data_IF_719660748742
#
_entry.id   IF_719660748742
#
_cell.length_a   1.000
_cell.length_b   1.000
_cell.length_c   1.000
_cell.angle_alpha   90.00
_cell.angle_beta   90.00
_cell.angle_gamma   90.00
#
_symmetry.space_group_name_H-M   'P 1'
#
loop_
_entity.id
_entity.type
_entity.pdbx_description
1 polymer ?
#
# COMPACT_ATOMS: atom_id res chain seq x y z
N UNK A 1 23.24 2.93 17.74
CA UNK A 1 21.85 2.68 17.14
C UNK A 1 21.61 2.78 15.74
N UNK A 2 21.54 1.18 15.30
CA UNK A 2 21.46 1.32 13.90
C UNK A 2 20.02 1.74 13.60
N UNK A 3 19.97 2.71 12.79
CA UNK A 3 18.64 3.05 11.57
C UNK A 3 18.06 2.19 11.24
N UNK A 4 17.03 1.49 11.40
CA UNK A 4 16.29 0.09 10.42
C UNK A 4 15.87 0.59 9.97
N UNK A 5 16.20 -0.01 8.64
CA UNK A 5 15.24 -0.26 6.69
C UNK A 5 14.26 -0.30 6.97
N UNK A 6 13.68 -0.12 5.95
CA UNK A 6 11.82 -0.25 5.44
C UNK A 6 11.79 -1.83 5.12
N UNK A 7 13.41 -2.13 4.12
CA UNK A 7 13.34 -3.96 4.22
C UNK A 7 12.81 -4.92 5.30
N UNK A 8 13.69 -3.94 6.65
CA UNK A 8 13.58 -4.75 7.82
C UNK A 8 12.83 -4.72 8.44
N UNK A 9 12.17 -3.68 8.79
CA UNK A 9 10.70 -3.23 8.93
C UNK A 9 9.49 -3.92 8.53
N UNK A 10 9.86 -4.36 7.03
CA UNK A 10 8.71 -4.89 6.28
C UNK A 10 8.87 -6.49 6.77
N UNK A 11 9.81 -6.98 6.65
CA UNK A 11 10.38 -8.43 6.96
C UNK A 11 9.40 -8.55 8.29
N UNK A 12 9.70 -7.86 9.77
CA UNK A 12 9.12 -7.92 10.91
C UNK A 12 7.61 -8.04 10.42
N UNK A 13 6.89 -7.01 9.63
CA UNK A 13 5.42 -6.77 9.26
C UNK A 13 4.97 -7.63 8.72
N UNK A 14 5.66 -8.29 7.44
CA UNK A 14 5.14 -9.20 6.71
C UNK A 14 4.85 -10.93 7.78
N UNK A 15 5.87 -11.46 8.44
CA UNK A 15 5.73 -12.05 9.53
C UNK A 15 4.66 -11.63 10.56
N UNK A 16 4.87 -11.25 11.11
CA UNK A 16 3.50 -10.31 11.71
C UNK A 16 2.00 -11.01 11.67
N UNK A 17 2.09 -10.26 10.45
CA UNK A 17 0.40 -10.18 9.60
C UNK A 17 0.76 -11.81 8.90
N UNK A 18 1.46 -12.80 8.63
CA UNK A 18 1.41 -14.04 8.21
C UNK A 18 1.71 -13.81 6.32
N UNK A 19 1.95 -12.56 5.85
CA UNK A 19 2.22 -12.42 4.48
C UNK A 19 2.85 -13.26 4.26
N UNK A 20 2.36 -14.66 2.59
CA UNK A 20 3.43 -15.18 2.22
C UNK A 20 4.30 -14.47 1.65
N UNK A 21 5.52 -15.36 1.71
CA UNK A 21 6.97 -14.56 1.02
C UNK A 21 6.84 -15.27 -0.24
N UNK A 22 6.40 -16.54 -0.60
CA UNK A 22 6.48 -17.15 -1.44
C UNK A 22 5.88 -16.76 -2.77
N UNK A 23 4.63 -16.09 -2.73
CA UNK A 23 3.88 -15.96 -3.84
C UNK A 23 4.35 -14.54 -4.29
N UNK A 24 5.43 -13.91 -4.45
CA UNK A 24 5.44 -12.73 -4.76
C UNK A 24 6.39 -13.03 -5.87
N UNK A 25 7.16 -14.42 -5.75
CA UNK A 25 8.13 -14.61 -6.94
C UNK A 25 7.42 -15.87 -7.43
N UNK A 26 6.43 -16.59 -6.95
CA UNK A 26 5.46 -17.42 -7.95
C UNK A 26 5.22 -16.80 -9.37
N UNK A 27 5.33 -17.60 -10.76
CA UNK A 27 4.82 -16.91 -11.95
C UNK A 27 3.50 -16.75 -12.06
N UNK A 28 2.58 -17.23 -10.88
CA UNK A 28 1.35 -17.24 -10.96
C UNK A 28 0.80 -16.51 -9.53
N UNK A 29 0.07 -16.01 -9.59
CA UNK A 29 -0.74 -15.68 -7.83
C UNK A 29 -2.17 -16.02 -7.85
N UNK A 30 -2.08 -16.56 -7.30
CA UNK A 30 -3.77 -16.87 -6.49
C UNK A 30 -4.54 -16.07 -5.93
N UNK A 31 -5.27 -15.42 -6.38
CA UNK A 31 -6.48 -14.67 -5.89
C UNK A 31 -7.23 -15.62 -5.24
N UNK A 32 -7.49 -15.34 -3.87
CA UNK A 32 -8.64 -15.95 -3.11
C UNK A 32 -9.69 -15.39 -1.83
N UNK A 33 -10.59 -15.05 -3.25
CA UNK A 33 -11.65 -14.44 -2.62
C UNK A 33 -13.00 -15.75 -1.92
N UNK A 34 -13.04 -15.70 -0.85
CA UNK A 34 -14.02 -16.75 0.23
C UNK A 34 -14.84 -17.92 -1.22
N UNK A 35 -14.98 -17.73 -1.92
CA UNK A 35 -15.75 -18.65 -3.04
C UNK A 35 -14.96 -18.91 -4.25
N UNK A 36 -14.20 -18.50 -4.72
CA UNK A 36 -13.64 -18.00 -5.96
C UNK A 36 -12.02 -17.85 -5.65
N UNK A 37 -11.46 -18.72 -6.36
CA UNK A 37 -9.75 -19.34 -6.79
C UNK A 37 -9.79 -19.35 -8.11
N UNK A 38 -8.67 -17.70 -8.15
CA UNK A 38 -8.18 -18.00 -10.02
C UNK A 38 -6.77 -17.36 -9.79
N UNK A 39 -6.00 -18.06 -10.89
CA UNK A 39 -4.88 -17.74 -10.96
C UNK A 39 -4.86 -16.24 -12.02
N UNK A 40 -3.75 -15.65 -11.42
CA UNK A 40 -3.38 -14.09 -12.39
C UNK A 40 -2.22 -14.56 -12.52
N UNK A 41 -1.43 -14.11 -13.93
CA UNK A 41 -0.15 -13.73 -14.10
C UNK A 41 0.39 -12.96 -12.81
N UNK A 42 1.61 -13.26 -12.59
CA UNK A 42 2.34 -12.19 -11.97
C UNK A 42 3.25 -11.32 -12.35
N UNK A 43 2.45 -10.39 -12.71
CA UNK A 43 3.52 -9.24 -13.72
C UNK A 43 4.54 -8.31 -12.86
N UNK A 44 5.55 -8.34 -13.51
CA UNK A 44 6.37 -7.25 -12.97
C UNK A 44 6.34 -6.06 -12.17
N UNK A 45 5.26 -5.27 -12.99
CA UNK A 45 4.59 -4.15 -12.27
C UNK A 45 3.93 -4.44 -10.94
N UNK A 46 2.97 -5.62 -10.70
CA UNK A 46 2.63 -6.42 -9.65
C UNK A 46 3.41 -6.18 -8.67
N UNK A 47 4.67 -7.16 -8.65
CA UNK A 47 5.39 -7.20 -8.10
C UNK A 47 6.30 -6.08 -7.06
N UNK A 48 6.46 -5.29 -8.06
CA UNK A 48 7.39 -3.80 -7.19
C UNK A 48 5.77 -3.07 -6.82
N UNK A 49 4.48 -2.87 -7.02
CA UNK A 49 3.29 -2.22 -6.55
C UNK A 49 3.62 -3.22 -4.93
N UNK A 50 2.98 -4.44 -4.62
CA UNK A 50 3.19 -5.24 -3.75
C UNK A 50 3.84 -4.35 -2.62
N UNK A 51 5.53 -4.30 -2.64
CA UNK A 51 6.11 -3.99 -1.51
C UNK A 51 6.16 -2.29 -1.41
N UNK A 52 5.61 -1.99 -2.19
CA UNK A 52 5.06 -0.42 -1.76
C UNK A 52 4.13 -0.23 -1.27
N UNK A 53 3.00 -1.42 -1.68
CA UNK A 53 1.61 -1.32 -0.78
C UNK A 53 1.98 -1.66 0.82
N UNK A 54 2.22 -3.13 0.83
CA UNK A 54 2.82 -3.28 2.40
C UNK A 54 3.40 -2.38 3.01
N UNK A 55 4.04 -1.54 2.83
CA UNK A 55 4.95 -0.60 3.01
C UNK A 55 3.82 0.60 3.52
N UNK A 56 2.91 0.96 2.43
CA UNK A 56 1.96 1.69 3.08
C UNK A 56 1.17 1.16 4.14
N UNK A 57 0.15 -0.12 4.08
CA UNK A 57 0.16 -0.89 5.61
C UNK A 57 1.15 -0.38 6.64
N UNK A 58 2.12 -0.69 6.59
CA UNK A 58 3.51 -0.55 7.89
C UNK A 58 3.51 0.99 8.35
N UNK A 59 3.16 1.90 7.17
CA UNK A 59 3.83 3.43 7.06
C UNK A 59 2.33 4.23 7.92
N UNK A 60 1.30 4.03 7.46
CA UNK A 60 0.28 4.19 7.31
C UNK A 60 -0.46 3.88 9.30
N UNK A 61 -0.40 2.54 9.32
CA UNK A 61 -1.00 1.70 10.51
C UNK A 61 -2.28 0.74 9.89
N UNK A 62 -2.91 1.02 8.57
CA UNK A 62 -4.10 0.36 8.46
C UNK A 62 -3.63 -1.08 8.47
N UNK A 63 -5.13 -2.11 9.25
CA UNK A 63 -4.14 -3.25 8.97
C UNK A 63 -4.65 -4.43 8.06
N UNK A 64 -3.94 -5.06 7.71
CA UNK A 64 -4.21 -6.17 6.99
C UNK A 64 -5.00 -7.50 6.84
N UNK A 65 -6.61 -6.29 6.90
CA UNK A 65 -7.66 -7.59 7.10
C UNK A 65 -8.43 -6.62 5.69
N UNK A 66 -9.58 -7.19 5.38
CA UNK A 66 -10.43 -6.90 4.92
C UNK A 66 -11.05 -5.16 4.76
N UNK A 67 -11.21 -4.82 5.55
CA UNK A 67 -11.88 -3.70 5.78
C UNK A 67 -10.63 -2.72 5.86
N UNK A 68 -8.98 -3.09 5.88
CA UNK A 68 -7.86 -2.39 6.32
C UNK A 68 -7.87 -1.82 4.77
N UNK A 69 -7.86 -2.99 3.82
CA UNK A 69 -7.59 -3.25 2.73
C UNK A 69 -8.94 -2.25 1.93
N UNK A 70 -9.90 -1.91 2.07
CA UNK A 70 -10.21 -0.95 1.36
C UNK A 70 -10.10 0.53 1.89
N UNK A 71 -9.64 0.48 3.05
CA UNK A 71 -9.27 1.99 3.72
C UNK A 71 -7.81 2.32 2.89
N UNK A 72 -6.76 1.44 3.01
CA UNK A 72 -5.81 1.34 1.98
C UNK A 72 -5.57 1.89 0.87
N UNK A 73 -6.88 1.44 0.02
CA UNK A 73 -6.91 1.20 -1.38
C UNK A 73 -7.09 2.90 -1.37
N UNK A 74 -8.66 3.64 -0.50
CA UNK A 74 -8.70 5.12 -0.34
C UNK A 74 -7.68 5.60 -0.08
N UNK A 75 -6.88 5.37 0.60
CA UNK A 75 -5.53 6.70 1.18
C UNK A 75 -4.68 6.60 -0.34
N UNK A 76 -4.40 5.17 -0.54
CA UNK A 76 -3.32 5.30 -1.66
C UNK A 76 -4.10 5.96 -2.98
N UNK A 77 -5.27 5.90 -3.52
CA UNK A 77 -6.17 6.56 -4.57
C UNK A 77 -5.79 8.31 -4.23
N UNK A 78 -5.72 8.52 -2.55
CA UNK A 78 -5.88 10.17 -2.22
C UNK A 78 -4.45 10.49 -2.64
N UNK A 79 -3.54 9.83 -2.00
CA UNK A 79 -1.95 10.21 -1.82
C UNK A 79 -1.10 9.86 -3.52
N UNK A 80 -2.18 9.78 -4.67
CA UNK A 80 -1.32 9.97 -5.92
C UNK A 80 -1.64 9.22 -6.98
N UNK A 81 -2.28 7.99 -6.89
CA UNK A 81 -2.65 6.91 -7.62
C UNK A 81 -1.60 5.92 -7.85
N UNK A 82 -1.85 5.06 -8.45
CA UNK A 82 -1.20 3.93 -8.75
C UNK A 82 -0.40 4.09 -10.32
N UNK A 83 1.10 3.72 -10.14
CA UNK A 83 2.05 4.27 -10.92
C UNK A 83 1.50 3.14 -12.71
N UNK A 84 0.66 2.11 -12.11
CA UNK A 84 0.33 1.53 -13.52
C UNK A 84 -1.03 1.44 -13.76
N UNK A 85 -2.06 1.59 -14.60
CA UNK A 85 -3.42 1.77 -15.15
C UNK A 85 -3.65 0.14 -14.43
N UNK A 86 -3.22 -1.12 -14.69
CA UNK A 86 -3.57 -2.21 -14.41
C UNK A 86 -3.61 -2.15 -12.66
N UNK A 87 -2.92 -1.83 -11.71
CA UNK A 87 -2.68 -1.96 -10.92
C UNK A 87 -4.57 -0.49 -10.06
N UNK A 88 -4.57 0.60 -10.88
CA UNK A 88 -5.95 1.24 -11.34
C UNK A 88 -6.96 0.52 -11.15
N UNK A 89 -7.44 -0.18 -12.25
CA UNK A 89 -8.46 -1.15 -12.45
C UNK A 89 -8.55 -2.10 -11.47
N UNK A 90 -7.57 -2.53 -10.52
CA UNK A 90 -7.52 -3.81 -9.87
C UNK A 90 -8.05 -3.09 -8.42
N UNK A 91 -7.90 -1.89 -8.27
CA UNK A 91 -7.81 -1.63 -6.71
C UNK A 91 -9.07 -0.26 -6.92
N UNK A 92 -9.71 0.23 -8.03
CA UNK A 92 -10.64 0.83 -7.82
C UNK A 92 -11.82 -0.19 -7.24
N UNK A 93 -12.30 -0.89 -7.68
CA UNK A 93 -13.30 -2.00 -6.91
C UNK A 93 -13.50 -1.92 -5.29
N UNK A 94 -12.26 -2.15 -4.71
CA UNK A 94 -11.77 -1.80 -3.58
C UNK A 94 -12.09 -0.21 -3.09
N UNK A 95 -11.97 0.38 -3.86
CA UNK A 95 -12.46 2.34 -3.26
C UNK A 95 -13.82 2.33 -3.07
N UNK A 96 -14.43 2.04 -4.19
CA UNK A 96 -16.38 1.60 -4.63
C UNK A 96 -16.66 0.81 -3.19
N UNK A 97 -15.76 -0.55 -3.05
CA UNK A 97 -16.54 -1.23 -2.05
C UNK A 97 -16.25 -0.20 -0.63
N UNK A 98 -15.04 0.55 -0.51
CA UNK A 98 -14.79 1.00 1.01
C UNK A 98 -16.12 2.18 1.18
N UNK A 99 -16.65 2.71 0.34
CA UNK A 99 -17.66 4.04 0.41
C UNK A 99 -18.82 3.39 0.04
N UNK A 100 -18.91 2.47 -0.35
CA UNK A 100 -20.29 1.56 0.04
C UNK A 100 -20.84 1.28 1.25
N UNK A 101 -19.41 0.69 1.53
CA UNK A 101 -19.93 -0.18 3.43
C UNK A 101 -19.26 0.77 4.03
N UNK A 102 -18.34 1.40 4.32
CA UNK A 102 -17.79 2.47 5.21
C UNK A 102 -17.37 3.89 4.62
N UNK A 103 -18.38 4.55 4.70
CA UNK A 103 -18.33 5.89 3.34
C UNK A 103 -17.71 7.00 4.28
N UNK A 104 -18.07 6.66 5.57
CA UNK A 104 -17.02 8.35 6.38
C UNK A 104 -15.53 7.87 6.50
N UNK A 105 -15.33 6.41 6.95
CA UNK A 105 -13.75 5.82 6.90
C UNK A 105 -12.94 5.59 6.01
N UNK A 106 -13.72 6.15 4.91
CA UNK A 106 -13.47 5.44 3.31
C UNK A 106 -12.99 7.02 3.05
N UNK A 107 -14.01 8.03 3.10
CA UNK A 107 -13.77 9.44 3.02
C UNK A 107 -12.28 9.85 3.80
N UNK A 108 -12.27 9.51 4.99
CA UNK A 108 -11.14 9.88 5.81
C UNK A 108 -9.76 9.17 5.45
N UNK A 109 -9.92 7.98 5.05
CA UNK A 109 -8.37 7.53 4.54
C UNK A 109 -8.36 8.29 3.15
N UNK A 110 -9.09 8.53 2.56
CA UNK A 110 -8.90 9.12 1.15
C UNK A 110 -8.15 10.92 1.26
N UNK A 111 -8.64 11.39 2.40
CA UNK A 111 -8.43 12.91 2.89
C UNK A 111 -6.76 12.61 3.15
N UNK A 112 -6.63 11.33 4.04
CA UNK A 112 -5.46 11.26 4.44
C UNK A 112 -4.82 11.04 3.69
N UNK A 113 -4.83 10.47 2.25
CA UNK A 113 -4.29 10.16 1.40
C UNK A 113 -3.61 11.78 0.61
N UNK A 114 -5.03 12.35 0.42
CA UNK A 114 -4.47 13.45 -0.03
C UNK A 114 -3.50 14.71 0.30
N UNK A 115 -3.45 14.52 1.55
CA UNK A 115 -2.44 15.27 2.57
C UNK A 115 -1.27 14.41 2.52
N UNK A 116 -1.09 13.60 2.01
CA UNK A 116 0.14 12.60 2.19
C UNK A 116 0.91 12.05 1.11
N UNK A 117 2.08 11.73 0.49
CA UNK A 117 2.50 11.05 -0.48
C UNK A 117 2.63 9.71 -0.79
N UNK A 118 2.45 8.92 -1.70
CA UNK A 118 2.45 7.69 -2.02
C UNK A 118 3.97 7.27 -2.39
N UNK A 119 4.21 6.09 -1.80
CA UNK A 119 6.06 5.79 -2.03
C UNK A 119 5.56 5.16 -4.01
N UNK A 120 4.55 4.90 -4.32
CA UNK A 120 4.17 5.21 -5.80
C UNK A 120 4.94 5.51 -6.33
N UNK A 121 5.49 7.09 -5.67
CA UNK A 121 5.98 8.30 -6.42
C UNK A 121 7.48 8.43 -6.31
N UNK A 122 7.81 7.44 -5.35
CA UNK A 122 9.20 7.46 -5.36
C UNK A 122 10.07 6.90 -6.59
N UNK A 123 11.15 8.07 -6.73
CA UNK A 123 12.13 7.37 -8.06
C UNK A 123 12.58 6.17 -8.53
N UNK A 124 13.20 5.85 -6.73
CA UNK A 124 13.89 4.61 -6.43
C UNK A 124 12.94 3.39 -5.89
N UNK A 125 11.87 2.68 -6.42
CA UNK A 125 10.84 1.55 -5.57
C UNK A 125 12.01 0.68 -6.16
N UNK A 126 12.72 0.35 -6.18
CA UNK A 126 13.42 -0.92 -6.58
C UNK A 126 14.88 -0.22 -4.96
N UNK A 127 15.10 0.43 -4.51
CA UNK A 127 15.93 0.60 -3.43
C UNK A 127 14.93 0.96 -2.49
N UNK A 128 13.30 1.11 -1.94
CA UNK A 128 12.79 1.16 -0.61
C UNK A 128 13.27 0.50 0.31
N UNK A 129 13.57 -0.98 0.12
CA UNK A 129 14.28 -2.06 1.00
C UNK A 129 15.34 -1.06 1.47
N UNK A 130 16.12 -0.16 1.31
CA UNK A 130 17.73 0.19 1.61
C UNK A 130 17.37 2.09 2.59
N UNK A 131 15.85 2.40 2.56
CA UNK A 131 15.69 3.22 2.67
C UNK A 131 15.36 3.31 4.56
N UNK A 132 15.88 4.49 4.96
CA UNK A 132 15.62 4.38 6.51
C UNK A 132 14.22 4.04 6.53
N UNK A 133 13.90 3.91 8.01
CA UNK A 133 12.47 4.10 8.13
C UNK A 133 12.09 4.99 8.72
N UNK A 134 12.26 6.13 9.22
CA UNK A 134 12.41 7.30 9.30
C UNK A 134 12.05 8.58 8.19
N UNK A 135 13.29 7.96 7.26
CA UNK A 135 12.68 9.03 5.88
C UNK A 135 11.16 8.54 5.34
N UNK A 136 11.27 7.09 5.14
CA UNK A 136 9.84 6.92 4.85
C UNK A 136 8.46 6.92 5.57
N UNK A 137 8.96 7.18 6.80
CA UNK A 137 7.82 7.81 7.71
C UNK A 137 7.23 9.20 7.31
N UNK A 138 8.74 9.66 7.12
CA UNK A 138 8.53 11.26 6.68
C UNK A 138 8.27 11.43 5.54
N UNK A 139 8.20 10.76 4.22
CA UNK A 139 7.62 10.77 2.75
C UNK A 139 6.15 10.47 2.60
N UNK A 140 5.75 9.63 3.62
CA UNK A 140 4.42 9.63 3.87
C UNK A 140 3.41 10.37 4.84
N UNK A 141 4.14 10.97 5.89
CA UNK A 141 3.43 11.94 6.78
C UNK A 141 2.77 12.68 6.07
N UNK A 142 1.38 13.03 6.96
CA UNK A 142 0.64 14.12 6.24
C UNK A 142 1.69 15.81 6.35
N UNK A 143 1.24 16.33 5.11
CA UNK A 143 1.71 17.65 5.08
C UNK A 143 0.60 18.45 6.11
N UNK A 144 1.50 19.24 6.98
CA UNK A 144 0.42 20.54 7.03
C UNK A 144 0.29 21.08 6.43
N UNK A 145 -1.14 21.90 6.13
CA UNK A 145 -1.30 22.55 5.30
C UNK A 145 -0.63 24.12 5.75
N UNK A 146 0.11 24.24 3.91
CA UNK A 146 1.16 25.30 4.08
C UNK A 146 -0.04 26.73 4.61
N UNK A 147 -0.29 27.29 5.35
CA UNK A 147 -0.47 28.53 6.04
C UNK A 147 -0.35 29.45 5.24
N UNK A 148 -0.87 29.86 3.99
CA UNK A 148 -0.62 30.46 2.93
C UNK A 148 0.01 31.52 3.15
N UNK A 149 0.97 31.90 2.54
CA UNK A 149 1.50 33.08 2.32
C UNK A 149 0.86 34.18 0.88
#
# INVERSE_FOLDING_TARGET
MGRISVGEALRAFRTANRLHHDERHARWWIVRADLVVFPLPNFAWRRRAIDAHDAHHLLTGYPCTCAGELLIAAWEWGAGRYPHWGATLFCAPLVVAGFLLMPRQTLDAWQHGRRSRSLYRHRDLDRLSDLPLSDALALVAPRDPVLGQ
#
